data_IF_635446971782
#
_entry.id   IF_635446971782
#
_cell.length_a   1.000
_cell.length_b   1.000
_cell.length_c   1.000
_cell.angle_alpha   90.00
_cell.angle_beta   90.00
_cell.angle_gamma   90.00
#
_symmetry.space_group_name_H-M   'P 1'
#
loop_
_entity.id
_entity.type
_entity.pdbx_description
1 polymer ?
#
# COMPACT_ATOMS: atom_id res chain seq x y z
N UNK A 1 -0.78 -15.65 0.94
CA UNK A 1 0.34 -16.72 0.41
C UNK A 1 2.01 -16.57 1.15
N UNK A 2 2.49 -17.79 0.91
CA UNK A 2 3.42 -17.39 1.71
C UNK A 2 4.84 -16.58 1.19
N UNK A 3 4.89 -16.27 0.12
CA UNK A 3 5.42 -15.62 -1.10
C UNK A 3 5.43 -13.90 -0.45
N UNK A 4 4.51 -13.62 -0.02
CA UNK A 4 3.99 -12.22 0.37
C UNK A 4 4.19 -12.09 1.67
N UNK A 5 3.45 -12.92 2.41
CA UNK A 5 3.60 -12.95 4.19
C UNK A 5 5.03 -13.68 4.82
N UNK A 6 6.03 -14.10 3.88
CA UNK A 6 7.56 -14.26 4.57
C UNK A 6 8.52 -12.96 4.07
N UNK A 7 7.77 -12.42 3.10
CA UNK A 7 8.60 -10.69 2.87
C UNK A 7 8.07 -9.74 4.46
N UNK A 8 6.70 -9.71 4.49
CA UNK A 8 6.17 -8.96 4.92
C UNK A 8 6.93 -9.40 6.68
N UNK A 9 6.84 -10.76 7.03
CA UNK A 9 7.52 -10.72 8.54
C UNK A 9 9.34 -10.19 8.03
N UNK A 10 9.89 -10.71 7.12
CA UNK A 10 10.89 -10.40 7.00
C UNK A 10 11.77 -9.00 7.28
N UNK A 11 10.67 -8.02 6.46
CA UNK A 11 10.39 -6.55 6.91
C UNK A 11 10.49 -6.04 8.35
N UNK A 12 9.17 -6.72 8.94
CA UNK A 12 8.84 -6.12 10.07
C UNK A 12 9.24 -7.12 11.12
N UNK A 13 10.47 -8.04 10.99
CA UNK A 13 10.63 -8.42 12.40
C UNK A 13 9.67 -9.56 12.89
N UNK A 14 8.81 -9.79 12.84
CA UNK A 14 7.67 -10.41 13.21
C UNK A 14 6.27 -11.03 12.50
N UNK A 15 5.89 -11.99 13.19
CA UNK A 15 4.66 -12.44 12.68
C UNK A 15 3.58 -11.51 12.66
N UNK A 16 2.86 -11.33 11.40
CA UNK A 16 1.83 -10.17 10.73
C UNK A 16 0.60 -11.06 10.59
N UNK A 17 -0.33 -9.77 10.75
CA UNK A 17 -1.88 -10.18 10.42
C UNK A 17 -2.00 -9.04 9.35
N UNK A 18 -3.37 -8.98 8.41
CA UNK A 18 -3.77 -8.04 7.74
C UNK A 18 -4.58 -7.10 8.51
N UNK A 19 -3.68 -5.88 8.47
CA UNK A 19 -4.69 -4.58 9.01
C UNK A 19 -5.48 -4.39 8.06
N UNK A 20 -5.51 -4.17 6.92
CA UNK A 20 -6.68 -3.79 5.94
C UNK A 20 -6.25 -4.77 4.38
N UNK A 21 -7.45 -4.90 3.63
CA UNK A 21 -7.43 -5.19 2.16
C UNK A 21 -8.39 -4.87 1.10
N UNK A 22 -7.76 -4.31 0.25
CA UNK A 22 -8.27 -3.78 -0.58
C UNK A 22 -8.34 -4.10 -2.04
N UNK A 23 -9.46 -3.98 -2.83
CA UNK A 23 -9.52 -4.00 -4.32
C UNK A 23 -9.36 -2.90 -4.75
N UNK A 24 -8.43 -1.89 -5.47
CA UNK A 24 -8.64 -0.92 -6.67
C UNK A 24 -8.89 -1.15 -7.82
N UNK A 25 -9.96 -0.39 -8.12
CA UNK A 25 -10.48 -0.51 -9.68
C UNK A 25 -10.31 0.74 -10.35
N UNK A 26 -9.26 0.84 -11.23
CA UNK A 26 -9.69 2.57 -11.90
C UNK A 26 -10.14 2.49 -13.22
N UNK A 27 -10.68 2.23 -13.53
CA UNK A 27 -11.47 1.98 -15.22
C UNK A 27 -10.45 3.23 -15.71
N UNK A 28 -10.36 2.91 -17.19
CA UNK A 28 -9.91 3.46 -18.33
C UNK A 28 -10.65 4.83 -18.54
N UNK A 29 -10.11 6.34 -18.73
CA UNK A 29 -10.41 7.40 -19.39
C UNK A 29 -11.34 7.73 -17.96
N UNK A 30 -12.17 7.38 -16.65
CA UNK A 30 -12.81 7.84 -15.69
C UNK A 30 -12.23 7.56 -14.44
N UNK A 31 -11.16 6.82 -14.13
CA UNK A 31 -9.99 6.75 -13.20
C UNK A 31 -9.76 8.10 -12.82
N UNK A 32 -10.40 8.12 -11.20
CA UNK A 32 -9.61 9.70 -10.90
C UNK A 32 -8.19 9.59 -10.36
N UNK A 33 -7.91 10.53 -9.72
CA UNK A 33 -6.48 10.81 -8.85
C UNK A 33 -6.85 9.96 -7.85
N UNK A 34 -5.80 9.59 -7.39
CA UNK A 34 -5.26 9.44 -5.67
C UNK A 34 -4.19 10.76 -5.02
N UNK A 35 -4.78 11.51 -3.96
CA UNK A 35 -3.87 12.60 -3.85
C UNK A 35 -3.10 12.10 -2.83
N UNK A 36 -1.45 13.06 -2.73
CA UNK A 36 -0.69 12.41 -2.32
C UNK A 36 -0.92 12.11 -0.58
N UNK A 37 -0.77 11.09 0.22
CA UNK A 37 -0.85 10.66 1.65
C UNK A 37 0.56 10.25 2.06
N UNK A 38 0.36 9.91 3.06
CA UNK A 38 1.35 9.16 3.72
C UNK A 38 -0.20 7.75 4.63
N UNK A 39 -0.19 6.61 4.51
CA UNK A 39 -0.96 5.54 5.04
C UNK A 39 -0.62 5.51 6.47
N UNK A 40 0.15 5.70 7.09
CA UNK A 40 0.59 5.47 8.12
C UNK A 40 -0.11 6.73 9.14
N UNK A 41 -0.02 8.00 7.98
CA UNK A 41 -0.21 8.96 9.00
C UNK A 41 -2.09 9.14 9.41
N UNK A 42 -2.78 8.41 8.36
CA UNK A 42 -3.99 8.30 8.88
C UNK A 42 -4.27 7.37 9.51
N UNK A 43 -3.86 5.94 9.64
CA UNK A 43 -3.82 4.87 10.54
C UNK A 43 -3.60 5.31 11.88
N UNK A 44 -2.39 5.86 11.85
CA UNK A 44 -2.21 7.03 13.00
C UNK A 44 -3.31 7.27 14.36
N UNK A 45 -3.37 8.41 13.24
CA UNK A 45 -4.70 9.37 13.63
C UNK A 45 -5.77 8.88 13.83
N UNK A 46 -6.47 8.52 13.09
CA UNK A 46 -8.11 7.81 13.23
C UNK A 46 -8.35 6.22 13.57
N UNK A 47 -7.36 5.23 13.16
CA UNK A 47 -7.25 4.08 13.34
C UNK A 47 -6.30 3.65 14.84
N UNK A 48 -5.62 4.87 15.32
CA UNK A 48 -4.56 4.44 16.75
C UNK A 48 -3.70 3.30 16.24
N UNK A 49 -3.17 3.52 15.33
CA UNK A 49 -1.90 2.47 14.95
C UNK A 49 -0.55 2.57 15.46
N UNK A 50 0.31 2.75 16.87
CA UNK A 50 1.23 3.44 17.35
C UNK A 50 2.53 3.49 16.88
N UNK A 51 2.75 2.90 16.13
CA UNK A 51 3.77 2.52 15.30
C UNK A 51 4.50 2.25 13.61
N UNK A 52 5.29 2.89 13.28
CA UNK A 52 5.33 2.69 11.16
C UNK A 52 5.79 1.17 11.78
N UNK A 53 5.30 0.12 11.81
CA UNK A 53 5.67 -1.18 11.68
C UNK A 53 4.40 -1.93 10.70
N UNK A 54 4.03 -1.22 9.82
CA UNK A 54 3.04 -1.74 8.74
C UNK A 54 3.90 -1.92 7.70
N UNK A 55 3.66 -2.76 6.51
CA UNK A 55 3.66 -2.59 5.05
C UNK A 55 2.44 -3.09 3.99
N UNK A 56 2.69 -2.13 3.29
CA UNK A 56 1.36 -2.22 2.15
C UNK A 56 2.20 -2.95 1.29
N UNK A 57 1.36 -3.89 0.58
CA UNK A 57 1.69 -4.94 -0.75
C UNK A 57 0.93 -4.36 -2.05
N UNK A 58 0.93 -3.96 -3.13
CA UNK A 58 0.23 -4.08 -3.46
C UNK A 58 0.99 -5.20 -5.11
N UNK A 59 -0.39 -5.39 -5.48
CA UNK A 59 -0.11 -6.55 -6.86
C UNK A 59 -1.25 -5.83 -7.85
N UNK A 60 -0.34 -5.55 -8.63
CA UNK A 60 -0.69 -5.44 -10.26
C UNK A 60 -1.29 -6.54 -10.88
N UNK A 61 -3.28 -6.36 -10.73
CA UNK A 61 -3.73 -7.14 -11.66
C UNK A 61 -4.28 -6.97 -13.30
N UNK A 62 -3.73 -5.99 -13.54
CA UNK A 62 -3.31 -5.25 -15.05
C UNK A 62 -1.81 -4.81 -15.20
N UNK A 63 -1.45 -4.85 -16.52
CA UNK A 63 -0.39 -3.93 -16.91
C UNK A 63 -0.63 -2.83 -16.37
N UNK A 64 0.67 -2.43 -15.81
CA UNK A 64 0.81 -1.13 -15.24
C UNK A 64 1.97 -0.25 -16.20
N UNK A 65 1.38 0.81 -16.30
CA UNK A 65 2.46 1.48 -17.75
C UNK A 65 2.93 3.10 -16.84
N UNK A 66 3.25 3.79 -17.91
CA UNK A 66 3.87 5.50 -17.15
C UNK A 66 2.75 5.94 -17.38
N UNK A 67 1.96 5.64 -18.37
CA UNK A 67 0.47 6.23 -19.05
C UNK A 67 -0.87 6.10 -18.22
N UNK A 68 -0.94 5.31 -17.84
CA UNK A 68 -2.18 4.77 -17.31
C UNK A 68 -2.48 4.70 -15.82
N UNK A 69 -1.67 6.44 -15.03
CA UNK A 69 -1.78 6.08 -14.18
C UNK A 69 -1.43 5.38 -12.69
N UNK A 70 -0.25 5.21 -12.79
CA UNK A 70 0.53 4.00 -11.66
C UNK A 70 1.17 4.78 -10.08
N UNK A 71 1.18 3.85 -9.46
CA UNK A 71 1.41 4.53 -8.38
C UNK A 71 2.71 5.02 -8.37
N UNK A 72 2.41 6.17 -7.61
CA UNK A 72 3.78 6.99 -7.75
C UNK A 72 4.00 6.77 -6.04
N UNK A 73 5.45 6.76 -6.06
CA UNK A 73 6.21 7.05 -4.98
C UNK A 73 7.12 8.10 -4.81
N UNK A 74 7.60 8.86 -3.40
CA UNK A 74 8.97 9.90 -2.92
C UNK A 74 9.35 9.27 -2.57
N UNK A 75 10.41 8.39 -3.27
CA UNK A 75 11.75 8.22 -2.37
C UNK A 75 12.40 8.97 -1.19
N UNK A 76 12.05 8.30 0.02
CA UNK A 76 12.99 8.55 1.31
C UNK A 76 12.06 9.77 1.68
N UNK A 77 10.75 9.36 1.69
CA UNK A 77 9.99 10.20 2.91
C UNK A 77 8.82 9.40 3.35
N UNK A 78 9.62 8.08 3.66
CA UNK A 78 9.08 7.36 4.94
C UNK A 78 10.06 7.72 6.50
#
# INVERSE_FOLDING_TARGET
DRRVANVARQILGSEVYIHQSRINLKSGFEGKEFFWHSDFETWHAEDGLPRMRTVSCSISLTDNYVFNGPLMVIPGSH
#
